data_IF_673501480412
#
_entry.id   IF_673501480412
#
_cell.length_a   1.000
_cell.length_b   1.000
_cell.length_c   1.000
_cell.angle_alpha   90.00
_cell.angle_beta   90.00
_cell.angle_gamma   90.00
#
_symmetry.space_group_name_H-M   'P 1'
#
loop_
_entity.id
_entity.type
_entity.pdbx_description
1 polymer ?
#
# COMPACT_ATOMS: atom_id res chain seq x y z
N UNK A 1 -2.62 -2.81 -28.21
CA UNK A 1 -2.42 -3.18 -26.24
C UNK A 1 -2.91 -1.98 -26.05
N UNK A 2 -3.53 -1.79 -25.37
CA UNK A 2 -4.00 -0.21 -24.85
C UNK A 2 -3.62 -0.74 -22.66
N UNK A 3 -2.64 0.29 -22.45
CA UNK A 3 -1.94 0.19 -21.48
C UNK A 3 -2.34 1.41 -20.49
N UNK A 4 -3.60 2.27 -20.92
CA UNK A 4 -3.97 3.45 -19.69
C UNK A 4 -5.09 3.31 -19.34
N UNK A 5 -5.11 3.28 -18.12
CA UNK A 5 -5.98 3.18 -17.43
C UNK A 5 -7.53 3.56 -17.43
N UNK A 6 -8.41 2.51 -17.36
CA UNK A 6 -9.91 3.11 -17.22
C UNK A 6 -10.33 3.93 -16.50
N UNK A 7 -11.54 4.57 -16.25
CA UNK A 7 -11.98 5.56 -15.22
C UNK A 7 -12.01 4.96 -14.06
N UNK A 8 -12.13 3.69 -13.95
CA UNK A 8 -12.29 3.16 -12.86
C UNK A 8 -10.88 2.84 -11.98
N UNK A 9 -10.02 2.18 -12.86
CA UNK A 9 -8.69 1.81 -12.43
C UNK A 9 -7.59 3.39 -11.79
N UNK A 10 -7.92 4.42 -13.08
CA UNK A 10 -7.44 5.92 -12.80
C UNK A 10 -8.03 6.78 -11.55
N UNK A 11 -9.20 6.32 -10.85
CA UNK A 11 -9.98 6.61 -9.66
C UNK A 11 -9.33 5.84 -8.61
N UNK A 12 -8.95 4.70 -8.63
CA UNK A 12 -8.89 4.15 -7.72
C UNK A 12 -7.43 4.62 -7.68
N UNK A 13 -6.21 4.23 -8.50
CA UNK A 13 -5.18 4.55 -8.52
C UNK A 13 -4.84 6.66 -7.82
N UNK A 14 -5.98 7.28 -8.49
CA UNK A 14 -5.87 8.31 -7.00
C UNK A 14 -6.50 8.20 -5.71
N UNK A 15 -7.36 7.34 -5.44
CA UNK A 15 -7.66 7.25 -4.32
C UNK A 15 -6.43 6.52 -3.17
N UNK A 16 -6.04 5.46 -3.75
CA UNK A 16 -4.33 4.69 -3.33
C UNK A 16 -3.17 5.80 -2.86
N UNK A 17 -3.20 7.08 -4.49
CA UNK A 17 -2.24 8.12 -4.22
C UNK A 17 -2.59 9.09 -3.20
N UNK A 18 -3.84 9.23 -2.50
CA UNK A 18 -4.09 10.45 -1.82
C UNK A 18 -4.06 9.26 -0.36
N UNK A 19 -4.26 7.82 -0.12
CA UNK A 19 -3.94 7.68 1.00
C UNK A 19 -2.51 7.90 1.40
N UNK A 20 -1.76 7.18 0.42
CA UNK A 20 -0.25 7.04 0.62
C UNK A 20 0.48 8.23 0.80
N UNK A 21 -0.18 10.02 -0.11
CA UNK A 21 0.48 10.83 0.67
C UNK A 21 0.16 11.02 2.12
N UNK A 22 -0.67 10.53 2.61
CA UNK A 22 -1.64 11.08 4.01
C UNK A 22 -0.73 10.76 5.14
N UNK A 23 -0.51 8.88 4.70
CA UNK A 23 -0.24 8.11 5.53
C UNK A 23 0.90 7.19 5.73
N UNK A 24 1.13 7.13 4.58
CA UNK A 24 2.76 6.45 3.99
C UNK A 24 3.74 6.88 5.40
N UNK A 25 4.83 5.99 5.47
CA UNK A 25 5.81 6.40 6.06
C UNK A 25 6.94 7.80 4.94
N UNK A 26 7.58 8.92 5.61
CA UNK A 26 7.75 9.89 4.94
C UNK A 26 9.20 9.42 4.58
N UNK A 27 9.91 8.33 5.15
CA UNK A 27 11.40 8.07 5.25
C UNK A 27 11.23 6.81 4.15
N UNK A 28 12.09 6.43 3.04
CA UNK A 28 11.86 5.44 2.04
C UNK A 28 11.90 4.25 3.07
N UNK A 29 11.26 3.11 2.32
CA UNK A 29 10.96 1.97 2.69
C UNK A 29 12.20 0.91 2.00
N UNK A 30 13.01 1.51 1.77
CA UNK A 30 14.61 1.08 0.87
C UNK A 30 15.65 1.64 2.46
N UNK A 31 15.01 2.32 2.93
CA UNK A 31 15.84 2.24 4.47
C UNK A 31 15.21 1.54 5.46
N UNK A 32 14.09 1.17 5.26
CA UNK A 32 13.15 -0.05 6.60
C UNK A 32 13.75 -1.48 6.60
N UNK A 33 14.57 -1.87 5.41
CA UNK A 33 15.23 -3.35 5.02
C UNK A 33 16.63 -3.36 5.48
N UNK A 34 17.47 -2.27 5.40
CA UNK A 34 18.89 -1.96 5.42
C UNK A 34 18.95 -2.15 7.18
N UNK A 35 19.41 -3.41 7.19
CA UNK A 35 19.56 -4.18 8.67
C UNK A 35 20.66 -3.33 9.51
N UNK A 36 21.31 -2.38 9.37
CA UNK A 36 21.74 -2.06 9.75
C UNK A 36 21.72 -0.54 11.30
N UNK A 37 20.51 -0.13 11.11
CA UNK A 37 19.80 0.22 12.75
C UNK A 37 18.85 -0.64 13.24
N UNK A 38 18.73 -0.31 14.58
CA UNK A 38 18.25 -0.91 15.68
C UNK A 38 16.92 -1.97 15.31
N UNK A 39 16.97 -3.41 15.03
CA UNK A 39 16.16 -4.01 14.23
C UNK A 39 14.68 -4.03 15.25
N UNK A 40 14.72 -3.83 16.19
CA UNK A 40 13.75 -3.58 17.43
C UNK A 40 13.08 -2.46 16.62
N UNK A 41 13.26 -1.29 16.66
CA UNK A 41 13.08 -0.10 15.60
C UNK A 41 12.37 -0.27 14.43
N UNK A 42 13.11 -1.49 13.61
CA UNK A 42 12.43 -1.50 12.34
C UNK A 42 11.61 -2.67 12.01
N UNK A 43 11.17 -3.59 13.04
CA UNK A 43 9.69 -4.08 13.47
C UNK A 43 9.03 -3.39 13.82
N UNK A 44 9.29 -2.37 15.27
CA UNK A 44 8.33 -1.66 15.43
C UNK A 44 7.59 -0.93 14.67
N UNK A 45 8.52 0.08 13.67
CA UNK A 45 8.00 1.00 12.32
C UNK A 45 6.68 -0.15 11.39
N UNK A 46 7.66 -1.69 10.98
CA UNK A 46 6.70 -1.83 10.11
C UNK A 46 5.24 -2.22 10.56
N UNK A 47 5.72 -3.03 11.62
CA UNK A 47 3.75 -3.57 12.16
C UNK A 47 3.18 -2.33 12.75
N UNK A 48 3.81 -0.94 12.66
CA UNK A 48 2.96 0.55 12.52
C UNK A 48 2.34 0.52 11.50
N UNK A 49 3.12 -0.24 10.20
CA UNK A 49 2.56 0.54 8.84
C UNK A 49 1.62 -0.17 8.83
N UNK A 50 1.66 -1.85 9.21
CA UNK A 50 0.67 -2.77 8.60
C UNK A 50 -0.52 -2.65 9.08
N UNK A 51 -0.33 -2.43 10.67
CA UNK A 51 -1.54 -1.58 11.57
C UNK A 51 -2.43 -0.40 10.67
N UNK A 52 -1.79 0.48 10.55
CA UNK A 52 -2.23 1.59 9.22
C UNK A 52 -3.06 1.20 7.93
N UNK A 53 -2.21 0.42 7.56
CA UNK A 53 -2.86 0.18 6.47
C UNK A 53 -4.16 -1.16 6.90
N UNK A 54 -3.77 -1.78 7.81
CA UNK A 54 -5.27 -3.11 8.26
C UNK A 54 -6.26 -1.59 8.85
N UNK A 55 -6.55 -0.84 9.47
CA UNK A 55 -6.93 -0.38 10.04
C UNK A 55 -8.04 0.60 8.62
N UNK A 56 -7.56 0.73 7.60
CA UNK A 56 -8.26 2.12 6.69
C UNK A 56 -8.02 0.78 4.98
N UNK A 57 -8.33 -0.74 5.28
CA UNK A 57 -8.64 -1.60 4.60
C UNK A 57 -7.44 -1.98 3.62
N UNK A 58 -6.71 -0.89 3.42
CA UNK A 58 -5.14 -1.66 2.31
C UNK A 58 -4.11 -2.66 2.71
N UNK A 59 -4.31 -3.20 3.79
CA UNK A 59 -3.43 -4.69 3.92
C UNK A 59 -3.91 -5.90 3.82
N UNK A 60 -5.09 -5.72 2.89
CA UNK A 60 -5.53 -7.17 2.57
C UNK A 60 -6.84 -6.76 0.97
N UNK A 61 -6.22 -5.67 0.03
CA UNK A 61 -6.92 -5.37 -0.74
C UNK A 61 -7.94 -6.21 -1.98
N UNK A 62 -7.20 -7.55 -1.72
CA UNK A 62 -7.91 -8.62 -2.72
C UNK A 62 -8.43 -9.82 -2.06
N UNK A 63 -8.22 -9.82 -1.06
CA UNK A 63 -9.39 -10.74 -0.01
C UNK A 63 -10.75 -10.31 -0.14
N UNK A 64 -11.51 -11.20 0.30
CA UNK A 64 -13.53 -10.97 0.10
C UNK A 64 -13.17 -10.22 1.38
N UNK A 65 -14.44 -9.40 1.21
CA UNK A 65 -14.71 -8.31 2.72
C UNK A 65 -15.34 -9.07 3.86
N UNK A 66 -15.59 -10.18 3.94
CA UNK A 66 -15.97 -11.21 4.81
C UNK A 66 -15.13 -11.65 5.69
N UNK A 67 -13.43 -11.06 5.36
CA UNK A 67 -12.30 -11.54 6.38
C UNK A 67 -11.87 -10.19 6.06
N UNK A 68 -12.06 -9.54 6.37
CA UNK A 68 -11.66 -7.93 6.31
C UNK A 68 -10.96 -7.11 4.92
N UNK A 69 -11.07 -8.13 4.01
CA UNK A 69 -10.21 -7.30 2.65
C UNK A 69 -11.20 -6.23 1.72
N UNK A 70 -10.63 -6.15 0.82
CA UNK A 70 -11.62 -5.38 -0.03
C UNK A 70 -12.76 -5.70 -1.41
N UNK A 71 -11.98 -6.46 -1.83
CA UNK A 71 -12.54 -8.17 -2.49
C UNK A 71 -11.73 -7.65 -3.98
N UNK A 72 -11.50 -6.66 -4.24
CA UNK A 72 -10.35 -5.82 -5.39
C UNK A 72 -9.84 -7.09 -6.57
N UNK A 73 -9.57 -6.71 -7.29
CA UNK A 73 -9.55 -7.84 -8.17
C UNK A 73 -7.58 -7.44 -8.60
N UNK A 74 -7.32 -8.53 -9.84
CA UNK A 74 -5.87 -7.96 -10.01
C UNK A 74 -5.11 -6.72 -10.72
N UNK A 75 -6.18 -6.05 -11.11
CA UNK A 75 -5.43 -5.07 -11.95
C UNK A 75 -5.79 -3.88 -10.67
N UNK A 76 -6.18 -3.56 -9.70
CA UNK A 76 -6.13 -2.67 -8.76
C UNK A 76 -5.10 -3.06 -7.94
N UNK A 77 -5.03 -4.53 -7.81
CA UNK A 77 -3.67 -5.08 -6.85
C UNK A 77 -2.26 -4.42 -7.97
N UNK A 78 -2.54 -4.25 -8.82
CA UNK A 78 -1.32 -3.68 -9.78
C UNK A 78 -0.90 -2.49 -9.44
N UNK A 79 -1.91 -1.82 -9.51
CA UNK A 79 -2.09 -0.36 -9.38
C UNK A 79 -1.52 -0.01 -8.06
N UNK A 80 -2.54 -0.59 -6.88
CA UNK A 80 -1.43 -0.44 -5.46
C UNK A 80 -0.49 -0.45 -5.51
N UNK A 81 0.11 -1.77 -6.07
CA UNK A 81 1.93 -2.68 -5.81
C UNK A 81 2.36 -1.25 -6.50
N UNK A 82 2.22 -0.22 -7.13
CA UNK A 82 3.05 0.75 -8.10
C UNK A 82 2.73 1.71 -7.45
N UNK A 83 1.94 2.24 -6.93
CA UNK A 83 1.79 3.40 -6.43
C UNK A 83 2.88 3.34 -4.72
N UNK A 84 2.56 2.13 -3.84
CA UNK A 84 3.54 1.18 -2.96
C UNK A 84 5.11 1.81 -3.61
N UNK A 85 5.04 1.43 -4.38
CA UNK A 85 6.69 0.84 -5.20
C UNK A 85 7.40 2.70 -5.72
N UNK A 86 6.09 3.42 -5.77
CA UNK A 86 6.53 5.00 -6.27
C UNK A 86 6.73 6.27 -4.91
N UNK A 87 7.17 5.15 -3.60
CA UNK A 87 6.85 6.19 -2.52
C UNK A 87 7.94 5.36 -1.63
N UNK A 88 8.11 4.07 -2.27
CA UNK A 88 8.98 3.68 -1.11
C UNK A 88 10.72 3.60 -1.74
#
# INVERSE_FOLDING_TARGET
MDFSDSPAEAAFRAEARAFLDTHAPKEPMEGMFDRHDDEAEFVRRSVAWQRTLYEHGWAAITWPPEVGGRGLGVVERIIWSQELARRG
#
